data_IF_985532703673
#
_entry.id   IF_985532703673
#
_cell.length_a   1.000
_cell.length_b   1.000
_cell.length_c   1.000
_cell.angle_alpha   90.00
_cell.angle_beta   90.00
_cell.angle_gamma   90.00
#
_symmetry.space_group_name_H-M   'P 1'
#
loop_
_entity.id
_entity.type
_entity.pdbx_description
1 polymer ?
#
# COMPACT_ATOMS: atom_id res chain seq x y z
N UNK A 1 19.32 -17.04 -7.48
CA UNK A 1 19.94 -16.59 -6.85
C UNK A 1 18.49 -15.84 -5.41
N UNK A 2 18.21 -16.94 -4.14
CA UNK A 2 17.40 -16.07 -2.88
C UNK A 2 18.43 -15.26 -2.54
N UNK A 3 18.59 -13.93 -1.72
CA UNK A 3 19.12 -13.63 -0.79
C UNK A 3 18.56 -14.01 0.32
N UNK A 4 19.10 -15.36 0.79
CA UNK A 4 18.84 -15.93 2.11
C UNK A 4 19.46 -14.54 3.28
N UNK A 5 18.74 -14.07 3.79
CA UNK A 5 18.95 -13.51 5.43
C UNK A 5 18.44 -11.40 4.56
N UNK A 6 17.89 -11.49 3.46
CA UNK A 6 16.98 -9.69 3.50
C UNK A 6 16.00 -10.03 3.92
N UNK A 7 15.36 -8.85 4.54
CA UNK A 7 13.83 -8.70 4.97
C UNK A 7 13.12 -8.59 3.62
N UNK A 8 11.81 -9.94 3.03
CA UNK A 8 11.36 -9.66 1.67
C UNK A 8 10.50 -8.31 1.75
N UNK A 9 10.53 -7.96 1.06
CA UNK A 9 9.05 -6.43 0.48
C UNK A 9 7.72 -7.27 -0.10
N UNK A 10 6.44 -7.09 0.50
CA UNK A 10 5.54 -7.41 0.17
C UNK A 10 4.81 -6.26 -0.48
N UNK A 11 4.49 -6.55 -1.42
CA UNK A 11 4.18 -5.56 -2.41
C UNK A 11 2.59 -5.99 -2.90
N UNK A 12 1.66 -5.09 -2.30
CA UNK A 12 0.00 -5.09 -2.72
C UNK A 12 -0.38 -4.02 -3.71
N UNK A 13 -1.12 -4.45 -5.09
CA UNK A 13 -2.09 -3.54 -5.80
C UNK A 13 -3.18 -3.59 -6.28
N UNK A 14 -3.95 -2.70 -6.31
CA UNK A 14 -5.47 -3.02 -6.18
C UNK A 14 -6.10 -1.55 -6.85
N UNK A 15 -7.60 -1.50 -6.53
CA UNK A 15 -8.12 -0.54 -6.36
C UNK A 15 -7.57 0.27 -4.95
N UNK A 16 -7.61 1.75 -5.35
CA UNK A 16 -7.43 2.40 -4.15
C UNK A 16 -8.09 2.37 -2.90
N UNK A 17 -9.76 1.92 -3.21
CA UNK A 17 -10.29 1.75 -1.65
C UNK A 17 -9.96 0.47 -1.52
N UNK A 18 -9.62 -0.51 -2.41
CA UNK A 18 -9.52 -2.11 -1.92
C UNK A 18 -8.12 -1.71 -1.14
N UNK A 19 -7.07 -1.39 -1.52
CA UNK A 19 -5.52 -1.35 -0.69
C UNK A 19 -6.14 -0.29 0.38
N UNK A 20 -6.40 0.76 0.63
CA UNK A 20 -6.88 1.88 1.85
C UNK A 20 -7.81 1.26 2.46
N UNK A 21 -8.51 0.28 2.58
CA UNK A 21 -9.21 -0.81 3.53
C UNK A 21 -8.45 -1.47 4.09
N UNK A 22 -7.32 -1.76 3.77
CA UNK A 22 -6.19 -2.87 4.48
C UNK A 22 -5.23 -2.30 4.84
N UNK A 23 -4.71 -1.05 4.71
CA UNK A 23 -3.65 0.15 5.36
C UNK A 23 -3.71 0.87 5.98
N UNK A 24 -2.81 0.47 7.03
CA UNK A 24 -3.13 1.65 8.44
C UNK A 24 -2.46 2.59 8.46
N UNK A 25 -1.30 2.95 7.57
CA UNK A 25 -0.69 4.07 7.83
C UNK A 25 0.03 4.69 5.69
N UNK A 26 0.11 5.48 5.50
CA UNK A 26 0.61 6.21 4.38
C UNK A 26 2.13 6.52 4.34
N UNK A 27 2.78 6.74 3.38
CA UNK A 27 4.13 6.84 3.03
C UNK A 27 4.03 8.30 2.45
N UNK A 28 4.51 9.00 2.81
CA UNK A 28 4.78 11.02 2.47
C UNK A 28 5.84 11.13 2.26
N UNK A 29 6.57 11.25 1.14
CA UNK A 29 8.17 11.32 0.90
C UNK A 29 8.81 10.01 1.85
N UNK A 30 10.03 10.48 2.73
CA UNK A 30 10.61 9.14 3.84
C UNK A 30 9.63 9.19 4.99
N UNK A 31 8.79 9.50 5.42
CA UNK A 31 7.81 9.63 6.64
C UNK A 31 6.64 8.52 5.95
N UNK A 32 6.31 7.90 7.12
CA UNK A 32 5.38 7.12 7.50
C UNK A 32 4.65 7.37 8.50
N UNK A 33 3.25 7.97 8.00
CA UNK A 33 2.27 8.59 9.14
C UNK A 33 0.98 7.71 8.95
N UNK A 34 0.38 7.92 9.48
CA UNK A 34 -0.82 6.80 10.09
C UNK A 34 -1.99 7.36 8.87
N UNK A 35 -2.83 7.04 8.15
CA UNK A 35 -3.51 6.66 7.78
C UNK A 35 -4.98 7.78 8.08
N UNK A 36 -4.89 8.85 8.33
CA UNK A 36 -5.87 9.41 9.27
C UNK A 36 -7.55 10.13 8.26
N UNK A 37 -8.68 9.85 8.50
CA UNK A 37 -9.55 10.83 8.05
C UNK A 37 -9.56 11.92 6.75
N UNK A 38 -8.22 12.58 6.94
CA UNK A 38 -8.15 13.79 6.20
C UNK A 38 -7.43 13.36 5.09
N UNK A 39 -6.51 12.75 5.03
CA UNK A 39 -5.36 12.19 3.99
C UNK A 39 -5.99 11.04 3.25
N UNK A 40 -7.11 10.50 4.10
CA UNK A 40 -7.88 9.51 3.08
C UNK A 40 -8.63 10.34 2.24
N UNK A 41 -9.28 11.29 2.59
CA UNK A 41 -10.14 12.59 2.03
C UNK A 41 -9.51 12.60 0.51
N UNK A 42 -8.56 13.50 1.14
CA UNK A 42 -7.51 14.04 0.27
C UNK A 42 -6.76 12.81 -0.88
N UNK A 43 -6.73 11.52 -0.71
CA UNK A 43 -6.16 10.70 -1.57
C UNK A 43 -7.32 10.52 -2.58
N UNK A 44 -8.93 10.60 -2.02
CA UNK A 44 -9.84 10.22 -2.77
C UNK A 44 -10.30 11.10 -3.63
N UNK A 45 -9.96 12.86 -3.49
CA UNK A 45 -10.18 13.61 -4.02
C UNK A 45 -9.35 13.49 -5.59
N UNK A 46 -8.09 13.76 -5.09
CA UNK A 46 -6.82 13.51 -5.73
C UNK A 46 -6.78 12.02 -7.55
N UNK A 47 -7.73 11.33 -6.97
CA UNK A 47 -8.05 9.78 -7.23
C UNK A 47 -9.14 9.75 -8.22
N UNK A 48 -10.21 10.60 -7.79
CA UNK A 48 -11.39 11.50 -8.80
C UNK A 48 -10.92 12.33 -9.79
N UNK A 49 -10.00 13.22 -9.56
CA UNK A 49 -9.08 14.00 -10.46
C UNK A 49 -8.54 13.49 -11.65
N UNK A 50 -7.64 12.14 -11.11
CA UNK A 50 -7.33 11.47 -12.24
C UNK A 50 -8.35 11.09 -13.03
N UNK A 51 -9.31 10.32 -12.58
CA UNK A 51 -10.40 9.29 -12.92
C UNK A 51 -11.06 10.57 -14.16
N UNK A 52 -11.42 11.49 -13.65
CA UNK A 52 -12.31 13.03 -14.53
C UNK A 52 -11.19 13.25 -15.84
N UNK A 53 -10.07 13.36 -15.37
CA UNK A 53 -8.54 13.16 -16.90
C UNK A 53 -8.51 11.74 -17.60
N UNK A 54 -9.66 10.82 -17.13
CA UNK A 54 -9.80 9.63 -17.88
C UNK A 54 -8.48 8.96 -17.97
N UNK A 55 -7.62 9.21 -16.53
CA UNK A 55 -6.42 8.17 -16.20
C UNK A 55 -7.29 7.24 -15.84
N UNK A 56 -6.57 5.84 -15.57
CA UNK A 56 -6.59 5.06 -14.50
C UNK A 56 -5.71 5.03 -13.25
N UNK A 57 -6.29 5.25 -12.21
CA UNK A 57 -5.68 4.86 -11.22
C UNK A 57 -5.30 3.63 -10.84
N UNK A 58 -3.94 3.28 -9.80
CA UNK A 58 -4.10 1.78 -9.14
C UNK A 58 -3.29 2.43 -7.87
N UNK A 59 -3.75 1.93 -7.03
CA UNK A 59 -3.03 1.79 -5.68
C UNK A 59 -1.96 0.46 -5.22
N UNK A 60 -0.78 1.32 -4.57
CA UNK A 60 0.27 0.05 -4.26
C UNK A 60 0.92 0.73 -2.43
N UNK A 61 0.53 -0.70 -1.76
CA UNK A 61 0.78 -0.53 -0.68
C UNK A 61 2.29 -1.58 -0.85
N UNK A 62 3.34 -1.02 0.39
CA UNK A 62 4.56 -1.83 0.67
C UNK A 62 4.56 -2.36 1.78
N UNK A 63 5.03 -3.55 2.29
CA UNK A 63 5.35 -3.64 3.89
C UNK A 63 6.69 -4.75 4.08
N UNK A 64 7.33 -4.20 4.77
CA UNK A 64 8.15 -5.44 5.27
C UNK A 64 8.08 -6.37 5.86
N UNK A 65 8.46 -7.31 5.24
CA UNK A 65 8.04 -8.87 6.24
C UNK A 65 9.60 -9.06 6.85
N UNK A 66 9.04 -9.84 7.94
CA UNK A 66 9.99 -10.71 8.59
C UNK A 66 11.07 -11.13 8.04
N UNK A 67 12.19 -11.46 8.34
CA UNK A 67 13.72 -12.21 7.91
C UNK A 67 13.14 -13.60 8.29
N UNK A 68 13.63 -14.59 7.37
CA UNK A 68 13.53 -15.80 7.23
C UNK A 68 12.17 -16.69 7.43
N UNK A 69 11.29 -15.79 6.53
CA UNK A 69 9.81 -16.43 6.16
C UNK A 69 9.76 -16.52 4.54
N UNK A 70 8.59 -17.87 4.37
CA UNK A 70 9.23 -18.40 3.32
C UNK A 70 7.86 -18.52 2.73
N UNK A 71 7.12 -18.14 3.44
CA UNK A 71 5.31 -18.39 2.72
C UNK A 71 4.67 -17.14 3.29
N UNK A 72 3.95 -16.76 2.13
CA UNK A 72 2.78 -15.47 2.67
C UNK A 72 1.23 -15.71 1.93
N UNK A 73 0.59 -15.59 2.53
CA UNK A 73 -0.88 -15.60 2.07
C UNK A 73 -1.78 -14.52 2.54
N UNK A 74 -3.20 -14.56 2.04
CA UNK A 74 -4.23 -13.52 2.37
C UNK A 74 -4.16 -12.52 3.67
N UNK A 75 -3.60 -13.24 4.98
CA UNK A 75 -3.65 -12.23 6.40
C UNK A 75 -2.22 -11.60 5.94
N UNK A 76 -1.46 -11.07 5.55
CA UNK A 76 -0.44 -10.57 4.87
C UNK A 76 -0.19 -9.74 4.49
N UNK A 77 -1.75 -9.27 3.86
CA UNK A 77 -2.06 -8.50 2.99
C UNK A 77 -2.45 -7.29 3.71
N UNK A 78 -3.24 -7.93 4.86
CA UNK A 78 -4.33 -6.81 5.53
C UNK A 78 -2.81 -6.09 6.90
N UNK A 79 -3.16 -4.63 6.99
CA UNK A 79 -2.21 -4.10 8.00
C UNK A 79 -2.75 -2.67 8.39
#
# INVERSE_FOLDING_TARGET
VQEQGQAHLLICKGALEEVLAVCKRVRHGEVDEALTPELLKRIMEVTAEFNDEGLRVVAVAARSMEQGRDAYGLADESD
#
